data_IF_777272020265
#
_entry.id   IF_777272020265
#
_cell.length_a   1.000
_cell.length_b   1.000
_cell.length_c   1.000
_cell.angle_alpha   90.00
_cell.angle_beta   90.00
_cell.angle_gamma   90.00
#
_symmetry.space_group_name_H-M   'P 1'
#
loop_
_entity.id
_entity.type
_entity.pdbx_description
1 polymer ?
#
# COMPACT_ATOMS: atom_id res chain seq x y z
N UNK A 1 18.39 3.43 -15.61
CA UNK A 1 16.91 2.72 -15.84
C UNK A 1 16.20 3.10 -13.99
N UNK A 2 14.99 2.72 -14.03
CA UNK A 2 14.07 3.35 -13.33
C UNK A 2 14.10 1.80 -12.24
N UNK A 3 14.00 1.88 -10.97
CA UNK A 3 14.30 0.99 -9.77
C UNK A 3 13.15 0.17 -10.22
N UNK A 4 13.62 -1.86 -9.81
CA UNK A 4 12.40 -2.22 -9.48
C UNK A 4 11.02 -2.51 -9.01
N UNK A 5 11.97 -1.79 -7.78
CA UNK A 5 10.70 -1.46 -6.92
C UNK A 5 10.77 -0.15 -6.45
N UNK A 6 9.72 0.33 -5.89
CA UNK A 6 9.60 1.47 -4.82
C UNK A 6 9.55 1.25 -3.43
N UNK A 7 9.87 2.41 -2.68
CA UNK A 7 8.98 2.74 -0.91
C UNK A 7 8.03 3.68 -1.64
N UNK A 8 6.47 3.59 -1.21
CA UNK A 8 5.66 4.78 -1.18
C UNK A 8 5.23 4.99 0.30
N UNK A 9 4.72 6.60 0.48
CA UNK A 9 3.74 6.51 1.52
C UNK A 9 2.55 5.69 1.17
N UNK A 10 1.45 5.31 2.24
CA UNK A 10 0.10 4.76 1.98
C UNK A 10 -0.47 5.96 1.34
N UNK A 11 -0.43 7.23 2.17
CA UNK A 11 -1.22 8.60 2.00
C UNK A 11 -0.30 9.00 0.77
N UNK A 12 -1.54 9.89 0.08
CA UNK A 12 -1.37 10.47 -1.22
C UNK A 12 -2.26 11.78 -1.79
N UNK A 13 -1.52 12.90 -1.24
CA UNK A 13 -2.09 14.18 -0.88
C UNK A 13 -2.75 14.29 -2.46
N UNK A 14 -3.52 15.32 -2.45
CA UNK A 14 -3.71 15.71 -4.16
C UNK A 14 -3.45 17.75 -3.97
N UNK A 15 -2.50 17.79 -4.70
CA UNK A 15 -2.07 19.44 -4.80
C UNK A 15 -1.49 19.61 -5.48
N UNK A 16 -1.42 20.90 -6.08
CA UNK A 16 -1.04 21.77 -6.93
C UNK A 16 0.33 21.74 -7.02
N UNK A 17 1.19 22.31 -8.25
CA UNK A 17 2.63 22.07 -8.15
C UNK A 17 2.77 23.41 -7.97
N UNK A 18 2.04 24.61 -8.21
CA UNK A 18 2.22 25.88 -7.63
C UNK A 18 1.40 25.97 -6.23
N UNK A 19 1.90 27.50 -5.72
CA UNK A 19 0.85 27.96 -4.46
C UNK A 19 -0.54 28.24 -5.37
N UNK A 20 -1.66 27.52 -5.69
CA UNK A 20 -2.94 27.91 -6.27
C UNK A 20 -3.66 28.38 -5.08
N UNK A 21 -4.31 30.23 -5.95
CA UNK A 21 -5.06 30.56 -4.99
C UNK A 21 -6.39 29.51 -3.97
N UNK A 22 -6.17 29.88 -2.74
CA UNK A 22 -7.72 29.36 -2.68
C UNK A 22 -8.57 29.81 -3.40
N UNK A 23 -9.49 28.77 -4.20
CA UNK A 23 -10.88 29.05 -4.67
C UNK A 23 -11.68 28.33 -3.36
N UNK A 24 -12.66 28.76 -3.25
CA UNK A 24 -13.74 28.22 -2.03
C UNK A 24 -14.46 26.84 -2.78
N UNK A 25 -14.48 26.03 -1.88
CA UNK A 25 -15.07 25.01 -2.70
C UNK A 25 -16.06 24.84 -2.78
N UNK A 26 -16.86 24.71 -4.20
CA UNK A 26 -18.21 24.81 -4.27
C UNK A 26 -18.61 23.60 -3.73
N UNK A 27 -19.96 24.06 -2.41
CA UNK A 27 -20.85 23.50 -1.37
C UNK A 27 -22.37 23.78 -2.30
N UNK A 28 -22.39 22.70 -3.31
CA UNK A 28 -23.71 22.92 -4.25
C UNK A 28 -24.99 22.36 -3.09
N UNK A 29 -25.44 23.43 -1.88
CA UNK A 29 -26.46 23.37 -0.53
C UNK A 29 -27.50 23.47 -1.71
N UNK A 30 -28.45 21.89 -1.36
CA UNK A 30 -29.77 21.99 -2.16
C UNK A 30 -29.33 20.72 -3.18
N UNK A 31 -28.01 19.93 -3.35
CA UNK A 31 -27.87 19.13 -4.18
C UNK A 31 -28.29 17.54 -3.85
N UNK A 32 -28.76 16.85 -4.33
CA UNK A 32 -28.77 15.19 -4.00
C UNK A 32 -28.12 14.62 -3.88
N UNK A 33 -27.69 14.00 -3.10
CA UNK A 33 -26.55 12.16 -3.13
C UNK A 33 -26.09 12.22 -4.10
N UNK A 34 -26.93 11.64 -4.98
CA UNK A 34 -26.79 11.30 -6.75
C UNK A 34 -26.26 12.34 -7.39
N UNK A 35 -26.80 13.61 -7.32
CA UNK A 35 -26.07 14.69 -7.90
C UNK A 35 -24.76 14.79 -7.59
N UNK A 36 -24.15 14.77 -6.72
CA UNK A 36 -22.85 15.19 -5.60
C UNK A 36 -21.86 14.03 -5.87
N UNK A 37 -22.91 13.00 -6.15
CA UNK A 37 -21.64 11.41 -6.38
C UNK A 37 -21.36 11.64 -7.63
N UNK A 38 -22.15 12.32 -9.08
CA UNK A 38 -22.07 12.56 -10.40
C UNK A 38 -20.68 13.79 -10.57
N UNK A 39 -21.06 14.40 -9.87
CA UNK A 39 -20.25 15.71 -9.52
C UNK A 39 -18.80 15.40 -8.82
N UNK A 40 -18.83 14.33 -7.89
CA UNK A 40 -17.54 13.62 -7.55
C UNK A 40 -16.84 12.91 -8.30
N UNK A 41 -17.05 11.94 -9.01
CA UNK A 41 -16.59 11.08 -10.48
C UNK A 41 -16.01 11.91 -11.69
N UNK A 42 -17.36 13.35 -11.76
CA UNK A 42 -16.33 14.26 -12.95
C UNK A 42 -15.41 14.46 -12.42
N UNK A 43 -15.23 14.97 -11.24
CA UNK A 43 -13.92 16.37 -10.46
C UNK A 43 -12.74 14.71 -10.51
N UNK A 44 -12.96 13.59 -10.36
CA UNK A 44 -11.86 12.81 -10.17
C UNK A 44 -11.10 12.21 -11.37
N UNK A 45 -12.05 12.42 -12.46
CA UNK A 45 -11.57 11.74 -13.90
C UNK A 45 -10.91 13.43 -14.45
N UNK A 46 -11.01 14.38 -13.63
CA UNK A 46 -9.76 15.73 -14.32
C UNK A 46 -9.32 15.34 -13.67
N UNK A 47 -8.62 14.57 -12.56
CA UNK A 47 -7.67 14.30 -12.04
C UNK A 47 -6.36 13.99 -12.77
N UNK A 48 -5.20 14.56 -12.70
CA UNK A 48 -4.05 13.96 -13.46
C UNK A 48 -3.12 13.16 -12.13
N UNK A 49 -2.09 12.10 -12.26
CA UNK A 49 -1.31 11.67 -11.67
C UNK A 49 0.55 12.20 -11.82
N UNK A 50 0.94 12.18 -11.34
CA UNK A 50 2.72 12.31 -11.05
C UNK A 50 3.51 11.07 -10.42
N UNK A 51 4.01 10.66 -10.40
CA UNK A 51 5.00 9.43 -10.02
C UNK A 51 6.33 10.06 -10.05
N UNK A 52 7.31 10.48 -8.78
CA UNK A 52 8.15 10.51 -8.44
C UNK A 52 9.33 9.48 -7.79
N UNK A 53 9.99 8.88 -9.15
CA UNK A 53 10.65 7.77 -8.64
C UNK A 53 12.01 7.97 -7.43
N UNK A 54 12.30 7.24 -6.93
CA UNK A 54 13.45 7.13 -6.20
C UNK A 54 13.93 5.46 -5.75
N UNK A 55 15.25 5.07 -6.03
CA UNK A 55 16.02 3.90 -5.29
C UNK A 55 15.36 3.49 -3.86
N UNK A 56 14.71 2.21 -3.71
CA UNK A 56 14.58 2.48 -2.24
C UNK A 56 15.88 1.87 -1.40
N UNK A 57 15.99 2.64 0.10
CA UNK A 57 15.51 3.38 0.99
C UNK A 57 14.96 4.04 0.57
N UNK A 58 15.67 5.33 -0.17
CA UNK A 58 14.54 6.72 -0.46
C UNK A 58 13.20 6.39 -1.09
N UNK A 59 12.52 6.91 -0.65
CA UNK A 59 10.84 6.74 -0.56
C UNK A 59 10.54 7.96 -2.11
N UNK A 60 10.15 7.05 -3.12
CA UNK A 60 8.54 7.55 -3.89
C UNK A 60 8.05 8.24 -3.70
N UNK A 61 7.39 9.00 -4.61
CA UNK A 61 6.05 9.60 -4.57
C UNK A 61 5.15 10.00 -5.41
N UNK A 62 3.81 9.24 -5.33
CA UNK A 62 2.66 9.42 -6.26
C UNK A 62 1.74 10.56 -5.54
N UNK A 63 1.76 11.61 -6.68
CA UNK A 63 1.13 12.98 -5.86
C UNK A 63 -0.52 12.49 -7.03
N UNK A 64 -1.47 12.92 -6.58
CA UNK A 64 -2.49 13.45 -7.97
C UNK A 64 -2.82 14.71 -7.62
N UNK A 65 -2.87 15.51 -9.42
CA UNK A 65 -2.87 16.87 -9.49
C UNK A 65 -4.19 17.42 -9.51
N UNK A 66 -4.93 17.95 -9.01
CA UNK A 66 -5.87 18.51 -9.43
C UNK A 66 -6.06 19.50 -10.59
N UNK A 67 -7.29 19.69 -11.65
CA UNK A 67 -7.21 20.37 -12.61
C UNK A 67 -6.23 22.46 -12.12
N UNK A 68 -6.11 22.73 -12.87
CA UNK A 68 -5.64 24.09 -12.20
C UNK A 68 -6.62 24.95 -12.40
N UNK A 69 -6.85 25.94 -11.33
CA UNK A 69 -7.97 26.49 -10.52
C UNK A 69 -9.13 25.82 -10.51
N UNK A 70 -8.81 24.77 -10.08
CA UNK A 70 -10.09 23.87 -9.15
C UNK A 70 -9.94 23.85 -7.28
N UNK A 71 -10.90 24.40 -7.01
CA UNK A 71 -11.39 24.33 -5.57
C UNK A 71 -11.64 22.77 -5.46
N UNK A 72 -10.87 21.67 -3.94
CA UNK A 72 -11.35 20.67 -3.79
C UNK A 72 -12.67 20.12 -3.91
N UNK A 73 -13.55 19.20 -4.48
CA UNK A 73 -14.95 19.50 -3.96
C UNK A 73 -14.77 18.53 -2.54
N UNK A 74 -15.73 19.09 -1.80
CA UNK A 74 -16.14 17.97 -0.32
C UNK A 74 -14.83 18.10 0.10
N UNK A 75 -13.73 18.31 -0.15
CA UNK A 75 -12.65 18.03 0.86
C UNK A 75 -12.30 17.17 0.47
N UNK A 76 -12.29 16.56 -1.22
CA UNK A 76 -10.97 15.43 -1.50
C UNK A 76 -10.04 16.07 -2.13
N UNK A 77 -8.81 16.23 -0.69
CA UNK A 77 -7.95 16.79 -0.53
C UNK A 77 -6.87 15.43 -0.47
N UNK A 78 -6.92 14.25 -0.78
CA UNK A 78 -5.86 12.86 0.22
C UNK A 78 -6.87 11.74 -0.79
N UNK A 79 -5.98 10.45 -1.22
CA UNK A 79 -6.21 9.48 -0.90
C UNK A 79 -5.40 8.12 0.00
N UNK A 80 -5.73 7.06 -0.28
CA UNK A 80 -5.10 6.36 0.41
C UNK A 80 -4.96 4.96 -0.72
N UNK A 81 -3.01 4.66 -0.63
CA UNK A 81 -3.30 3.38 -1.64
C UNK A 81 -3.23 2.14 -0.93
N UNK A 82 -4.75 1.15 -1.43
CA UNK A 82 -5.14 -0.13 -1.02
C UNK A 82 -3.52 -1.33 -1.50
N UNK A 83 -3.75 -1.62 -2.74
CA UNK A 83 -2.94 -2.58 -3.41
C UNK A 83 -1.93 -1.65 -4.57
N UNK A 84 -1.64 -2.97 -5.04
CA UNK A 84 -0.87 -2.50 -6.15
C UNK A 84 -0.31 -4.25 -6.75
N UNK A 85 -0.26 -3.89 -8.36
CA UNK A 85 0.33 -5.33 -8.87
C UNK A 85 0.58 -4.65 -10.44
N UNK A 86 1.98 -5.19 -10.68
CA UNK A 86 2.77 -4.94 -11.24
C UNK A 86 2.94 -3.01 -11.81
N UNK A 87 2.58 -2.64 -13.25
CA UNK A 87 2.28 -1.23 -13.40
C UNK A 87 1.16 -0.48 -12.71
N UNK A 88 0.21 -1.36 -11.80
CA UNK A 88 -1.19 -0.77 -11.50
C UNK A 88 -1.25 -0.31 -9.76
N UNK A 89 -1.54 0.88 -9.71
CA UNK A 89 -1.77 1.54 -8.37
C UNK A 89 -2.99 1.11 -8.10
N UNK A 90 -3.77 1.11 -7.17
CA UNK A 90 -4.98 1.03 -6.31
C UNK A 90 -5.34 1.88 -5.02
N UNK A 91 -5.63 3.17 -4.97
CA UNK A 91 -5.93 3.68 -4.18
C UNK A 91 -7.34 4.15 -3.86
N UNK A 92 -7.72 4.57 -2.88
CA UNK A 92 -9.46 5.13 -2.44
C UNK A 92 -8.73 6.73 -2.22
N UNK A 93 -10.01 7.21 -3.00
CA UNK A 93 -9.72 8.77 -3.40
C UNK A 93 -10.96 9.51 -2.22
N UNK A 94 -10.24 10.13 -1.59
CA UNK A 94 -10.88 11.12 -0.33
C UNK A 94 -11.56 10.27 1.04
N UNK A 95 -12.47 10.08 1.44
CA UNK A 95 -13.06 9.29 2.26
C UNK A 95 -13.52 7.94 2.20
N UNK A 96 -13.87 8.15 1.19
CA UNK A 96 -14.44 6.70 0.62
C UNK A 96 -14.08 4.99 1.10
N UNK A 97 -15.29 4.20 1.37
CA UNK A 97 -15.10 2.98 1.79
C UNK A 97 -16.64 2.51 1.61
N UNK A 98 -16.22 1.67 1.43
CA UNK A 98 -17.76 0.37 0.74
C UNK A 98 -18.61 0.73 2.09
N UNK A 99 -19.93 1.01 2.37
CA UNK A 99 -21.09 0.81 3.17
C UNK A 99 -20.67 2.66 3.60
N UNK A 100 -20.19 3.09 3.42
CA UNK A 100 -19.87 4.53 3.74
C UNK A 100 -21.25 5.68 2.93
N UNK A 101 -22.05 6.37 4.34
CA UNK A 101 -22.98 7.05 4.22
C UNK A 101 -23.01 8.68 4.02
N UNK A 102 -21.49 9.12 4.69
CA UNK A 102 -21.77 10.46 5.27
C UNK A 102 -21.19 11.20 3.68
N UNK A 103 -21.37 12.30 3.97
CA UNK A 103 -20.83 13.60 2.98
C UNK A 103 -19.29 13.80 2.95
N UNK A 104 -18.63 13.15 4.26
CA UNK A 104 -17.42 13.12 4.73
C UNK A 104 -16.63 11.90 3.93
N UNK A 105 -17.46 10.76 3.25
CA UNK A 105 -17.25 10.14 2.62
C UNK A 105 -17.13 9.74 1.22
N UNK A 106 -17.67 10.56 1.16
CA UNK A 106 -17.72 11.09 -0.62
C UNK A 106 -16.60 10.28 -1.27
N UNK A 107 -16.27 9.97 -2.64
CA UNK A 107 -15.06 9.92 -3.22
C UNK A 107 -15.05 8.50 -4.24
N UNK A 108 -14.06 7.92 -4.30
CA UNK A 108 -14.24 6.53 -5.78
C UNK A 108 -12.85 6.05 -5.68
N UNK A 109 -12.91 4.44 -6.14
CA UNK A 109 -11.49 4.37 -6.69
C UNK A 109 -10.84 4.82 -7.43
N UNK A 110 -9.22 5.27 -7.48
CA UNK A 110 -8.93 5.68 -8.54
C UNK A 110 -7.66 4.42 -9.06
N UNK A 111 -7.21 4.04 -10.10
CA UNK A 111 -6.21 3.43 -10.31
C UNK A 111 -5.25 3.82 -11.48
N UNK A 112 -4.34 4.38 -10.62
CA UNK A 112 -2.90 4.60 -11.49
C UNK A 112 -1.86 3.76 -12.17
N UNK A 113 -2.08 3.59 -13.23
CA UNK A 113 -1.46 2.86 -14.71
C UNK A 113 0.13 3.66 -14.42
N UNK A 114 0.88 3.25 -14.26
CA UNK A 114 2.81 3.44 -14.40
C UNK A 114 3.17 3.41 -16.15
N UNK A 115 2.55 2.94 -16.43
CA UNK A 115 3.03 2.45 -18.50
C UNK A 115 2.16 4.04 -18.92
N UNK A 116 1.48 4.21 -18.76
CA UNK A 116 1.14 6.02 -19.58
C UNK A 116 0.78 7.30 -18.38
N UNK A 117 0.95 6.99 -17.20
CA UNK A 117 0.72 7.56 -16.23
C UNK A 117 -0.61 7.89 -15.96
N UNK A 118 -1.23 7.52 -16.48
CA UNK A 118 -2.99 8.01 -16.60
C UNK A 118 -3.53 7.59 -15.39
N UNK A 119 -4.46 7.58 -14.81
CA UNK A 119 -5.73 7.63 -14.02
C UNK A 119 -7.09 7.00 -14.57
N UNK A 120 -7.55 6.10 -14.05
CA UNK A 120 -8.67 5.81 -14.11
C UNK A 120 -9.91 5.56 -12.84
N UNK A 121 -10.73 6.34 -12.93
CA UNK A 121 -11.96 6.42 -11.85
C UNK A 121 -12.81 5.39 -11.82
N UNK A 122 -13.16 4.76 -10.82
CA UNK A 122 -14.04 3.19 -10.82
C UNK A 122 -14.99 3.97 -10.12
N UNK A 123 -16.02 3.54 -9.94
CA UNK A 123 -17.16 4.39 -9.08
C UNK A 123 -17.74 3.45 -7.80
N UNK A 124 -18.01 4.04 -7.12
CA UNK A 124 -18.71 3.26 -5.73
C UNK A 124 -18.97 1.88 -6.24
N UNK A 125 -19.33 1.16 -4.98
CA UNK A 125 -20.04 -0.27 -5.32
C UNK A 125 -21.13 -0.12 -4.80
N UNK A 126 -22.02 -0.70 -5.53
CA UNK A 126 -23.71 -0.49 -6.02
C UNK A 126 -24.44 -1.14 -4.38
N UNK A 127 -25.27 -0.53 -3.96
CA UNK A 127 -25.91 -1.32 -2.78
C UNK A 127 -24.72 -0.62 -1.40
N UNK A 128 -25.40 0.58 -0.77
CA UNK A 128 -25.07 1.24 0.41
C UNK A 128 -25.02 0.35 2.14
N UNK A 129 -26.69 0.03 2.00
CA UNK A 129 -27.14 -0.17 3.46
C UNK A 129 -27.01 -1.75 3.61
N UNK A 130 -26.42 -2.41 2.65
CA UNK A 130 -25.87 -4.13 2.43
C UNK A 130 -24.79 -4.21 2.71
N UNK A 131 -23.48 -3.44 3.38
CA UNK A 131 -22.09 -3.57 2.83
C UNK A 131 -21.79 -2.75 3.45
N UNK A 132 -20.20 -2.86 4.62
CA UNK A 132 -19.42 -2.56 5.34
C UNK A 132 -18.10 -2.88 4.70
N UNK A 133 -17.23 -1.78 4.55
CA UNK A 133 -15.78 -1.92 4.62
C UNK A 133 -15.06 -2.94 5.83
N UNK A 134 -14.33 -4.11 5.56
CA UNK A 134 -13.56 -4.64 5.97
C UNK A 134 -12.41 -4.48 6.32
N UNK A 135 -11.93 -2.95 6.95
CA UNK A 135 -10.97 -2.38 7.62
C UNK A 135 -10.56 -1.08 6.33
N UNK A 136 -9.48 -0.53 6.23
CA UNK A 136 -8.93 0.49 5.36
C UNK A 136 -8.43 0.16 4.54
N UNK A 137 -8.09 -1.19 4.11
CA UNK A 137 -6.56 -1.76 2.84
C UNK A 137 -7.72 -2.80 2.59
N UNK A 138 -8.95 -2.97 1.79
CA UNK A 138 -9.36 -4.15 1.15
C UNK A 138 -9.41 -3.73 -0.74
N UNK A 139 -9.28 -2.96 -0.43
CA UNK A 139 -9.14 -3.08 -2.64
C UNK A 139 -7.99 -4.01 -2.87
N UNK A 140 -8.35 -4.79 -3.90
CA UNK A 140 -7.07 -5.55 -4.57
C UNK A 140 -6.98 -5.31 -5.96
N UNK A 141 -6.10 -4.35 -6.42
CA UNK A 141 -6.01 -4.66 -8.06
C UNK A 141 -4.88 -5.70 -8.35
N UNK A 142 -5.30 -6.13 -9.98
CA UNK A 142 -5.00 -7.61 -10.26
C UNK A 142 -4.27 -7.27 -11.67
N UNK A 143 -3.22 -6.72 -12.20
CA UNK A 143 -3.52 -6.76 -13.77
C UNK A 143 -3.78 -8.23 -14.78
N UNK A 144 -4.37 -8.25 -15.50
CA UNK A 144 -4.72 -9.01 -16.28
C UNK A 144 -3.66 -10.02 -16.95
N UNK A 145 -3.37 -11.45 -17.47
CA UNK A 145 -2.76 -12.04 -18.09
C UNK A 145 -2.05 -11.48 -18.90
N UNK A 146 -3.01 -10.87 -19.89
CA UNK A 146 -2.77 -10.40 -21.40
C UNK A 146 -2.13 -9.33 -21.16
N UNK A 147 -1.85 -8.37 -20.16
CA UNK A 147 -1.40 -7.10 -19.82
C UNK A 147 -2.59 -5.89 -20.45
N UNK A 148 -3.98 -6.30 -20.80
CA UNK A 148 -4.51 -5.11 -21.32
C UNK A 148 -5.75 -4.73 -20.90
N UNK A 149 -5.84 -5.38 -19.16
CA UNK A 149 -6.84 -4.72 -18.61
C UNK A 149 -5.98 -4.96 -17.12
N UNK A 150 -7.58 -5.15 -16.26
CA UNK A 150 -7.54 -5.35 -14.95
C UNK A 150 -8.48 -5.63 -14.50
N UNK A 151 -8.70 -6.67 -12.77
CA UNK A 151 -9.34 -6.81 -11.95
C UNK A 151 -9.33 -5.70 -10.73
N UNK A 152 -10.24 -5.21 -10.52
CA UNK A 152 -10.48 -4.69 -8.60
C UNK A 152 -11.24 -5.13 -7.89
N UNK A 153 -11.21 -5.97 -7.12
CA UNK A 153 -11.85 -6.82 -6.16
C UNK A 153 -11.64 -5.64 -4.56
N UNK A 154 -13.58 -5.96 -4.13
CA UNK A 154 -13.38 -5.43 -2.94
C UNK A 154 -13.98 -6.53 -2.02
N UNK A 155 -13.40 -6.88 -0.99
CA UNK A 155 -13.98 -7.30 0.02
C UNK A 155 -14.80 -6.86 0.79
N UNK A 156 -16.23 -7.22 1.31
CA UNK A 156 -17.24 -6.47 2.19
C UNK A 156 -17.57 -7.30 3.18
N UNK A 157 -18.16 -6.64 4.54
CA UNK A 157 -19.31 -7.49 5.18
C UNK A 157 -20.28 -7.24 4.98
N UNK A 158 -21.54 -8.06 4.94
CA UNK A 158 -22.79 -8.32 4.36
C UNK A 158 -23.93 -7.81 5.52
N UNK A 159 -24.58 -7.59 5.44
CA UNK A 159 -25.51 -7.07 6.66
C UNK A 159 -26.87 -7.56 6.45
N UNK A 160 -27.65 -8.26 7.77
CA UNK A 160 -26.93 -8.22 8.87
C UNK A 160 -25.99 -9.10 9.26
N UNK A 161 -25.28 -8.62 10.38
CA UNK A 161 -24.40 -9.57 11.12
C UNK A 161 -22.68 -9.67 10.17
N UNK A 162 -22.03 -10.07 11.19
CA UNK A 162 -20.08 -10.09 10.80
C UNK A 162 -20.06 -11.73 10.50
N UNK A 163 -20.50 -12.84 9.84
CA UNK A 163 -20.51 -13.88 9.73
C UNK A 163 -20.68 -13.86 8.06
N UNK A 164 -21.15 -13.39 7.24
CA UNK A 164 -21.34 -12.81 5.56
C UNK A 164 -20.09 -12.37 5.06
N UNK A 165 -19.51 -12.42 3.77
CA UNK A 165 -18.73 -11.61 3.12
C UNK A 165 -19.21 -11.64 1.39
N UNK A 166 -18.67 -10.60 0.62
CA UNK A 166 -19.11 -10.79 -0.67
C UNK A 166 -17.87 -10.42 -1.05
N UNK A 167 -17.35 -10.48 -1.97
CA UNK A 167 -16.27 -10.06 -2.84
C UNK A 167 -17.38 -9.30 -3.98
N UNK A 168 -17.00 -8.15 -4.39
CA UNK A 168 -17.08 -7.12 -5.66
C UNK A 168 -15.51 -7.23 -6.41
N UNK A 169 -16.46 -7.54 -7.91
CA UNK A 169 -15.27 -7.47 -8.76
C UNK A 169 -15.73 -6.70 -10.11
N UNK A 170 -14.74 -5.81 -10.39
CA UNK A 170 -15.14 -4.48 -11.73
C UNK A 170 -13.39 -5.24 -12.35
N UNK A 171 -14.45 -5.25 -13.52
CA UNK A 171 -13.37 -5.40 -14.97
C UNK A 171 -13.15 -4.73 -15.60
N UNK A 172 -11.89 -4.10 -15.56
CA UNK A 172 -11.13 -2.74 -16.62
C UNK A 172 -12.45 -2.69 -18.23
N UNK A 173 -12.97 -3.94 -18.27
CA UNK A 173 -13.40 -4.06 -20.09
C UNK A 173 -14.87 -4.15 -19.82
N UNK A 174 -15.65 -4.98 -18.69
CA UNK A 174 -17.05 -4.81 -18.79
C UNK A 174 -17.38 -3.50 -18.02
N UNK A 175 -16.51 -2.84 -17.35
CA UNK A 175 -17.10 -1.45 -16.68
C UNK A 175 -18.46 -1.60 -15.94
N UNK A 176 -18.02 -2.38 -15.53
CA UNK A 176 -19.22 -2.95 -14.22
C UNK A 176 -19.03 -3.87 -12.62
N UNK A 177 -19.61 -3.20 -12.21
CA UNK A 177 -19.32 -4.03 -10.22
C UNK A 177 -20.32 -5.54 -10.78
N UNK A 178 -19.55 -6.86 -10.31
CA UNK A 178 -20.35 -7.71 -10.15
C UNK A 178 -20.09 -8.53 -8.80
N UNK A 179 -21.09 -8.99 -7.71
CA UNK A 179 -21.02 -9.47 -6.80
C UNK A 179 -20.81 -11.00 -6.71
N UNK A 180 -19.46 -11.07 -6.74
CA UNK A 180 -19.61 -12.82 -5.93
C UNK A 180 -20.25 -13.10 -4.35
N UNK A 181 -21.13 -13.54 -4.04
CA UNK A 181 -21.40 -13.98 -2.46
C UNK A 181 -20.52 -15.00 -2.45
N UNK A 182 -19.74 -14.98 -0.63
CA UNK A 182 -19.23 -15.94 -0.24
C UNK A 182 -19.22 -16.19 0.99
N UNK A 183 -19.03 -16.97 1.72
CA UNK A 183 -18.89 -17.54 3.07
C UNK A 183 -17.77 -17.65 3.79
N UNK A 184 -17.92 -16.02 4.55
CA UNK A 184 -16.25 -16.68 4.94
C UNK A 184 -16.16 -17.47 6.56
N UNK A 185 -14.91 -18.44 5.51
CA UNK A 185 -14.30 -19.52 6.23
C UNK A 185 -13.82 -18.95 7.59
N UNK A 186 -14.15 -18.40 8.69
CA UNK A 186 -13.58 -17.69 9.40
C UNK A 186 -13.84 -18.47 10.73
N UNK A 187 -13.57 -18.81 11.68
CA UNK A 187 -13.76 -19.22 12.93
C UNK A 187 -14.55 -18.46 13.73
N UNK A 188 -15.74 -18.39 14.42
CA UNK A 188 -16.87 -18.11 15.11
C UNK A 188 -16.39 -16.87 15.93
N UNK A 189 -14.89 -17.60 16.94
CA UNK A 189 -14.54 -16.34 17.55
C UNK A 189 -13.70 -15.30 16.85
N UNK A 190 -13.11 -15.16 15.75
CA UNK A 190 -12.32 -14.37 14.85
C UNK A 190 -13.19 -13.94 14.49
N UNK A 191 -14.35 -14.14 13.50
CA UNK A 191 -15.37 -13.17 12.64
C UNK A 191 -15.94 -11.85 12.69
N UNK A 192 -15.96 -11.73 14.07
CA UNK A 192 -16.82 -10.14 14.61
C UNK A 192 -15.31 -9.36 14.45
N UNK A 193 -14.06 -9.43 14.44
CA UNK A 193 -13.37 -8.81 14.79
C UNK A 193 -12.07 -9.08 13.59
N UNK A 194 -12.51 -9.42 12.67
CA UNK A 194 -11.46 -9.46 11.45
C UNK A 194 -11.68 -8.36 10.69
N UNK A 195 -10.35 -7.74 10.42
CA UNK A 195 -10.03 -6.07 9.61
C UNK A 195 -9.17 -6.62 9.34
N UNK A 196 -9.14 -5.69 8.00
CA UNK A 196 -8.28 -6.01 6.78
C UNK A 196 -7.19 -4.73 7.31
N UNK A 197 -6.00 -5.11 7.43
CA UNK A 197 -4.69 -3.85 7.10
C UNK A 197 -3.60 -3.98 6.17
N UNK A 198 -3.95 -5.18 5.50
CA UNK A 198 -3.25 -5.52 4.11
C UNK A 198 -3.81 -6.23 2.86
N UNK A 199 -3.30 -6.05 2.21
CA UNK A 199 -4.21 -6.75 0.66
C UNK A 199 -3.27 -7.06 -0.53
N UNK A 200 -3.05 -7.97 -1.43
CA UNK A 200 -2.47 -7.75 -2.15
C UNK A 200 -2.66 -9.42 -3.20
N UNK A 201 -2.79 -9.11 -5.06
CA UNK A 201 -2.73 -9.86 -5.53
C UNK A 201 -1.31 -11.12 -5.11
N UNK A 202 -1.84 -12.42 -5.58
CA UNK A 202 -0.97 -13.54 -5.91
C UNK A 202 -1.07 -14.37 -7.05
N UNK A 203 -0.06 -14.98 -7.89
CA UNK A 203 0.54 -15.44 -8.83
C UNK A 203 -1.10 -15.17 -10.03
N UNK A 204 -1.40 -13.99 -10.28
CA UNK A 204 -2.07 -13.41 -11.00
C UNK A 204 -3.86 -14.24 -11.11
N UNK A 205 -3.86 -15.36 -10.10
CA UNK A 205 -5.32 -16.08 -10.20
C UNK A 205 -6.12 -15.34 -8.95
N UNK A 206 -4.90 -14.99 -7.47
CA UNK A 206 -5.61 -14.83 -6.43
C UNK A 206 -5.48 -13.45 -5.76
N UNK A 207 -6.61 -13.03 -5.16
CA UNK A 207 -6.89 -11.93 -4.22
C UNK A 207 -6.58 -12.60 -2.56
N UNK A 208 -5.71 -11.87 -2.11
CA UNK A 208 -5.41 -12.00 -0.91
C UNK A 208 -6.06 -11.03 0.01
N UNK A 209 -6.61 -10.86 1.01
CA UNK A 209 -6.65 -10.06 2.59
C UNK A 209 -6.23 -10.68 3.76
N UNK A 210 -5.69 -9.41 4.17
CA UNK A 210 -4.36 -9.73 5.31
C UNK A 210 -5.30 -8.80 6.52
N UNK A 211 -5.49 -9.83 7.40
CA UNK A 211 -5.46 -9.22 9.30
C UNK A 211 -4.36 -9.27 9.96
N UNK A 212 -3.72 -8.83 9.74
CA UNK A 212 -1.90 -8.63 11.01
C UNK A 212 -2.16 -9.56 12.04
N UNK A 213 -3.46 -9.73 12.86
CA UNK A 213 -3.58 -10.39 14.04
C UNK A 213 -4.22 -11.17 13.81
N UNK A 214 -4.29 -11.73 12.79
CA UNK A 214 -5.21 -13.51 13.10
C UNK A 214 -5.12 -14.10 11.86
N UNK A 215 -4.86 -13.54 10.55
CA UNK A 215 -4.84 -14.38 9.08
C UNK A 215 -5.17 -14.17 7.84
N UNK A 216 -5.16 -14.68 7.14
CA UNK A 216 -5.32 -14.05 5.73
C UNK A 216 -6.22 -15.35 5.18
N UNK A 217 -7.50 -14.21 4.36
CA UNK A 217 -8.58 -14.72 3.32
C UNK A 217 -7.84 -14.62 2.23
N UNK A 218 -8.12 -15.65 1.40
CA UNK A 218 -7.83 -16.12 -0.10
C UNK A 218 -8.54 -16.18 -0.78
N UNK A 219 -8.89 -15.46 -2.18
CA UNK A 219 -9.52 -16.02 -3.24
C UNK A 219 -9.07 -16.13 -4.47
N UNK A 220 -9.60 -17.56 -5.14
CA UNK A 220 -9.24 -18.19 -6.14
C UNK A 220 -10.26 -17.73 -7.51
N UNK A 221 -9.89 -16.99 -8.24
CA UNK A 221 -10.67 -17.01 -9.05
C UNK A 221 -11.24 -17.96 -10.29
N UNK A 222 -9.92 -19.16 -9.96
CA UNK A 222 -10.07 -20.19 -11.00
C UNK A 222 -11.11 -21.35 -10.46
N UNK A 223 -11.23 -21.03 -8.83
CA UNK A 223 -12.10 -21.66 -8.10
C UNK A 223 -13.43 -21.48 -8.15
N UNK A 224 -14.16 -20.18 -9.27
CA UNK A 224 -15.26 -19.06 -8.78
C UNK A 224 -15.39 -18.83 -7.44
N UNK A 225 -14.38 -18.17 -7.28
CA UNK A 225 -13.91 -17.29 -6.08
C UNK A 225 -14.40 -17.32 -4.68
N UNK A 226 -13.68 -18.80 -4.90
CA UNK A 226 -13.54 -19.71 -3.64
C UNK A 226 -12.78 -18.93 -2.18
N UNK A 227 -13.44 -18.56 -1.39
CA UNK A 227 -12.94 -18.05 -0.02
C UNK A 227 -12.31 -18.69 1.09
N UNK A 228 -10.67 -19.36 1.10
CA UNK A 228 -10.50 -19.69 2.27
C UNK A 228 -9.43 -18.82 3.27
N UNK A 229 -9.10 -19.77 4.33
CA UNK A 229 -8.47 -19.12 5.37
C UNK A 229 -6.94 -19.59 5.71
N UNK A 230 -6.37 -18.68 6.25
CA UNK A 230 -5.03 -19.46 6.68
C UNK A 230 -4.50 -18.54 7.80
N UNK A 231 -4.73 -19.10 9.09
CA UNK A 231 -4.03 -18.33 10.00
C UNK A 231 -2.45 -18.09 10.17
N UNK A 232 -2.10 -16.52 10.81
CA UNK A 232 -1.11 -16.31 10.91
C UNK A 232 0.04 -16.93 11.90
N UNK A 233 1.34 -17.03 11.68
CA UNK A 233 2.29 -18.37 12.48
C UNK A 233 2.35 -18.06 13.67
N UNK A 234 2.04 -16.46 14.04
CA UNK A 234 2.05 -15.96 15.29
C UNK A 234 0.30 -15.37 15.34
N UNK A 235 -0.06 -15.89 16.59
CA UNK A 235 -1.44 -15.54 16.66
C UNK A 235 -1.55 -13.71 17.20
N UNK A 236 -2.43 -13.29 17.94
CA UNK A 236 -3.11 -12.32 18.22
C UNK A 236 -2.00 -11.48 19.40
N UNK A 237 -1.36 -10.01 19.29
CA UNK A 237 -0.58 -10.09 20.40
C UNK A 237 -0.96 -9.67 21.58
N UNK A 238 -0.42 -9.97 22.29
CA UNK A 238 -1.13 -9.59 23.66
C UNK A 238 0.18 -8.66 23.99
N UNK A 239 -0.88 -7.35 24.76
CA UNK A 239 -0.27 -6.21 25.76
C UNK A 239 -1.56 -5.85 26.29
N UNK A 240 -0.85 -5.10 27.26
CA UNK A 240 -2.14 -3.80 28.16
C UNK A 240 -2.37 -2.86 27.32
N UNK A 241 -3.65 -3.49 27.63
CA UNK A 241 -4.26 -1.69 26.76
C UNK A 241 -4.07 -0.43 27.13
N UNK A 242 -3.99 -0.69 28.54
CA UNK A 242 -3.59 0.49 29.34
C UNK A 242 -2.13 1.07 28.90
N UNK A 243 -1.57 0.44 28.27
CA UNK A 243 -0.13 0.91 27.19
C UNK A 243 -0.31 1.43 26.11
N UNK A 244 -1.30 1.03 25.42
CA UNK A 244 -1.70 1.42 24.13
C UNK A 244 -3.40 1.56 24.24
N UNK A 245 -3.72 2.74 24.78
CA UNK A 245 -5.39 3.20 24.81
C UNK A 245 -6.29 3.32 23.99
N UNK A 246 -5.43 3.55 22.42
CA UNK A 246 -6.06 3.27 21.03
C UNK A 246 -5.65 1.87 20.33
N UNK A 247 -5.61 1.23 20.77
CA UNK A 247 -4.84 -0.09 20.46
C UNK A 247 -3.67 0.19 19.72
N UNK A 248 -2.84 -1.15 19.44
CA UNK A 248 -1.82 -1.41 18.59
C UNK A 248 -2.43 -1.27 17.02
N UNK A 249 -1.46 -0.37 16.69
CA UNK A 249 -1.65 -0.79 15.35
C UNK A 249 -0.57 -1.92 14.99
N UNK A 250 -1.04 -2.78 14.08
CA UNK A 250 -0.75 -4.23 13.98
C UNK A 250 0.25 -3.74 12.87
N UNK A 251 0.22 -2.88 11.54
CA UNK A 251 1.42 -2.83 10.76
C UNK A 251 2.95 -1.82 11.09
N UNK A 252 2.27 -1.37 12.82
CA UNK A 252 3.50 -1.20 13.48
C UNK A 252 4.70 -2.46 13.50
N UNK A 253 4.07 -3.30 13.63
CA UNK A 253 5.01 -4.39 14.33
C UNK A 253 4.84 -5.91 13.48
N UNK A 254 3.69 -5.41 12.63
CA UNK A 254 3.98 -6.53 11.23
C UNK A 254 4.19 -6.19 10.04
N UNK A 255 3.85 -7.41 9.45
CA UNK A 255 4.02 -7.10 7.85
C UNK A 255 3.58 -8.77 6.79
N UNK A 256 2.94 -8.15 5.87
CA UNK A 256 3.14 -9.24 5.07
C UNK A 256 2.91 -8.82 3.35
N UNK A 257 3.66 -9.80 2.70
CA UNK A 257 3.89 -9.33 1.23
C UNK A 257 4.02 -10.94 0.69
N UNK A 258 4.10 -10.55 -0.67
CA UNK A 258 4.58 -11.46 -1.76
C UNK A 258 6.10 -11.19 -2.28
N UNK A 259 7.01 -11.98 -1.63
CA UNK A 259 7.97 -11.67 -2.02
C UNK A 259 8.80 -12.83 -2.96
N UNK A 260 9.14 -12.49 -4.40
CA UNK A 260 9.45 -13.61 -5.43
C UNK A 260 8.71 -14.52 -5.51
N UNK A 261 6.98 -14.17 -5.52
CA UNK A 261 6.00 -15.75 -5.57
C UNK A 261 6.14 -16.22 -3.93
N UNK A 262 6.81 -15.80 -3.12
CA UNK A 262 6.26 -16.54 -1.94
C UNK A 262 5.31 -15.50 -1.29
N UNK A 263 4.38 -16.13 -0.48
CA UNK A 263 3.79 -15.05 0.75
C UNK A 263 4.89 -15.48 1.73
N UNK A 264 5.13 -13.92 2.33
CA UNK A 264 5.78 -14.04 3.54
C UNK A 264 5.50 -12.91 4.49
N UNK A 265 5.38 -13.17 6.02
CA UNK A 265 5.01 -12.79 7.00
C UNK A 265 5.79 -12.12 7.34
N UNK A 266 5.72 -11.66 7.90
CA UNK A 266 7.11 -10.89 8.94
C UNK A 266 6.65 -10.09 10.74
N UNK A 267 6.91 -10.09 11.67
CA UNK A 267 6.57 -10.16 13.10
C UNK A 267 7.59 -9.43 13.80
N UNK A 268 7.68 -8.58 14.79
CA UNK A 268 8.54 -8.11 16.16
C UNK A 268 7.73 -9.18 16.85
N UNK A 269 8.87 -10.09 17.64
CA UNK A 269 8.52 -11.06 18.39
C UNK A 269 7.99 -10.34 20.36
N UNK A 270 7.82 -8.75 20.33
CA UNK A 270 7.78 -7.90 21.02
C UNK A 270 6.24 -8.32 22.03
N UNK A 271 5.48 -8.78 21.58
CA UNK A 271 4.25 -9.01 21.98
C UNK A 271 3.72 -10.25 22.18
N UNK A 272 4.63 -11.34 22.22
CA UNK A 272 3.92 -12.61 22.93
C UNK A 272 4.67 -13.24 23.90
N UNK A 273 4.21 -14.34 24.29
CA UNK A 273 4.99 -14.83 25.37
C UNK A 273 6.35 -15.20 25.19
N UNK A 274 7.70 -14.69 25.34
CA UNK A 274 8.98 -15.51 25.08
C UNK A 274 9.36 -16.71 25.60
N UNK A 275 10.20 -17.34 24.96
CA UNK A 275 10.48 -18.38 25.78
C UNK A 275 11.60 -18.14 26.65
N UNK A 276 12.24 -18.88 27.36
CA UNK A 276 13.34 -18.14 28.22
C UNK A 276 14.57 -18.20 26.98
N UNK A 277 15.08 -17.37 27.30
CA UNK A 277 16.75 -16.85 26.49
C UNK A 277 16.26 -16.32 24.88
N UNK A 278 14.71 -16.46 24.90
CA UNK A 278 14.57 -15.72 23.50
C UNK A 278 14.25 -13.73 23.33
N UNK A 279 15.50 -12.92 22.26
CA UNK A 279 15.58 -12.23 22.65
C UNK A 279 14.82 -11.49 21.70
N UNK A 280 14.45 -9.97 22.03
CA UNK A 280 13.22 -9.32 21.41
C UNK A 280 13.91 -8.99 19.96
N UNK A 281 13.23 -9.26 18.97
CA UNK A 281 13.81 -8.99 17.77
C UNK A 281 12.73 -9.48 16.54
N UNK A 282 13.17 -9.69 15.26
CA UNK A 282 12.49 -9.92 14.24
C UNK A 282 12.35 -11.18 13.73
N UNK A 283 10.91 -12.02 13.10
CA UNK A 283 11.20 -13.33 12.55
C UNK A 283 10.22 -13.19 11.35
N UNK A 284 10.51 -13.91 10.54
CA UNK A 284 10.38 -13.42 8.94
C UNK A 284 10.14 -15.07 8.66
N UNK A 285 8.24 -15.37 8.49
CA UNK A 285 7.81 -16.68 7.81
C UNK A 285 7.86 -17.03 6.44
N UNK A 286 7.82 -17.89 5.79
CA UNK A 286 7.19 -18.13 4.41
C UNK A 286 5.95 -19.00 4.26
N UNK A 287 5.12 -18.67 3.64
CA UNK A 287 4.10 -19.84 3.72
C UNK A 287 4.32 -20.25 1.82
N UNK A 288 4.81 -21.09 1.85
CA UNK A 288 5.18 -22.00 0.11
C UNK A 288 3.91 -22.48 -0.23
N UNK A 289 3.47 -22.17 -1.56
CA UNK A 289 2.20 -22.76 -2.27
C UNK A 289 2.29 -24.48 -2.49
N UNK A 290 3.40 -24.97 -1.92
CA UNK A 290 3.25 -26.66 -1.86
C UNK A 290 3.39 -27.00 -1.08
N UNK A 291 3.33 -26.44 -0.14
CA UNK A 291 3.45 -26.98 1.96
C UNK A 291 2.59 -26.16 2.65
N UNK A 292 2.02 -27.33 3.19
CA UNK A 292 0.81 -26.61 4.50
C UNK A 292 1.20 -26.27 5.49
N UNK A 293 1.34 -24.95 5.55
CA UNK A 293 1.85 -23.87 6.88
C UNK A 293 3.30 -23.11 6.66
N UNK A 294 3.27 -22.01 7.48
CA UNK A 294 4.22 -21.46 7.37
C UNK A 294 5.33 -22.16 8.35
N UNK A 295 6.54 -21.61 7.59
CA UNK A 295 8.11 -21.81 8.05
C UNK A 295 8.67 -20.72 8.05
N UNK A 296 9.63 -20.87 9.35
CA UNK A 296 10.53 -19.80 9.77
C UNK A 296 11.62 -19.61 8.35
N UNK A 297 12.17 -19.00 8.06
CA UNK A 297 13.27 -18.34 7.02
C UNK A 297 14.00 -17.52 7.99
N UNK A 298 13.97 -16.07 8.35
CA UNK A 298 15.00 -15.12 8.94
C UNK A 298 14.31 -15.16 10.39
N UNK A 299 15.33 -14.80 10.98
CA UNK A 299 15.18 -14.30 12.03
C UNK A 299 16.63 -13.15 12.54
N UNK A 300 16.56 -12.18 13.45
CA UNK A 300 17.29 -11.16 13.59
C UNK A 300 16.83 -10.70 14.78
N UNK A 301 17.96 -10.71 16.16
CA UNK A 301 17.83 -9.70 17.19
C UNK A 301 17.64 -8.18 16.83
N UNK A 302 16.90 -7.50 17.66
CA UNK A 302 17.11 -6.19 17.74
C UNK A 302 18.50 -5.85 18.44
N UNK A 303 19.29 -6.62 18.88
CA UNK A 303 20.61 -6.12 19.74
C UNK A 303 21.37 -6.23 18.14
N UNK A 304 21.42 -7.24 17.74
CA UNK A 304 22.30 -7.63 16.26
C UNK A 304 22.06 -6.40 15.65
N UNK A 305 20.84 -5.64 15.55
CA UNK A 305 21.07 -4.29 14.16
C UNK A 305 21.40 -2.89 15.32
N UNK A 306 21.30 -2.68 16.63
CA UNK A 306 22.05 -1.74 17.02
C UNK A 306 23.72 -2.01 17.50
N UNK A 307 24.30 -3.42 17.32
CA UNK A 307 25.50 -3.46 17.11
C UNK A 307 26.06 -3.71 15.90
N UNK A 308 25.37 -3.63 14.40
CA UNK A 308 25.80 -3.28 13.54
C UNK A 308 26.49 -1.87 13.49
N UNK A 309 28.04 -2.17 12.64
CA UNK A 309 28.86 -0.78 12.66
C UNK A 309 28.38 0.05 11.93
N UNK A 310 27.43 0.24 11.14
CA UNK A 310 26.42 1.45 10.22
C UNK A 310 26.06 2.19 11.30
N UNK A 311 24.93 1.25 11.76
CA UNK A 311 24.49 1.46 13.20
C UNK A 311 24.87 2.66 13.89
N UNK A 312 25.66 1.66 14.40
CA UNK A 312 27.05 3.07 15.50
C UNK A 312 27.50 4.26 14.70
N UNK A 313 27.79 3.63 13.93
CA UNK A 313 28.76 4.74 13.32
C UNK A 313 27.55 5.68 12.46
N UNK A 314 26.44 5.61 12.48
CA UNK A 314 25.93 6.92 12.63
C UNK A 314 25.01 7.57 13.83
N UNK A 315 25.38 7.16 14.83
CA UNK A 315 25.21 7.57 15.72
C UNK A 315 24.21 7.81 16.40
N UNK A 316 23.56 6.26 16.30
CA UNK A 316 21.96 5.96 16.85
C UNK A 316 22.07 5.55 18.11
N UNK A 317 20.73 5.66 18.82
CA UNK A 317 21.17 5.02 20.16
C UNK A 317 20.27 3.68 20.12
N UNK A 318 19.93 3.36 20.77
CA UNK A 318 19.25 1.67 20.86
C UNK A 318 17.74 2.04 20.70
N UNK A 319 17.35 2.46 19.11
CA UNK A 319 16.39 3.04 19.25
C UNK A 319 15.24 1.96 18.67
N UNK A 320 14.13 1.60 19.00
CA UNK A 320 13.19 0.65 18.37
C UNK A 320 13.07 0.56 17.27
N UNK A 321 13.20 -0.02 16.06
CA UNK A 321 12.43 -0.26 15.04
C UNK A 321 11.08 -0.57 15.42
N UNK A 322 10.11 0.10 13.84
CA UNK A 322 8.95 0.26 13.77
C UNK A 322 8.61 -0.27 12.12
N UNK A 323 7.29 -0.23 11.87
CA UNK A 323 6.78 -0.13 10.62
C UNK A 323 7.39 -1.18 9.37
N UNK A 324 7.52 -2.14 9.28
CA UNK A 324 8.20 -3.38 8.94
C UNK A 324 8.01 -3.15 7.48
N UNK A 325 8.93 -3.47 6.48
CA UNK A 325 8.02 -3.19 5.09
C UNK A 325 9.66 -4.17 4.42
N UNK A 326 8.72 -5.61 3.82
CA UNK A 326 9.40 -6.83 3.16
C UNK A 326 10.06 -6.06 1.58
N UNK A 327 10.79 -6.09 1.63
CA UNK A 327 11.22 -6.00 -0.22
C UNK A 327 10.74 -6.82 -0.87
N UNK A 328 10.05 -6.64 -2.03
CA UNK A 328 9.35 -7.75 -2.84
C UNK A 328 10.31 -8.41 -3.68
N UNK A 329 11.18 -7.48 -4.06
CA UNK A 329 12.32 -8.26 -4.55
C UNK A 329 13.22 -9.33 -4.62
N UNK A 330 13.81 -8.86 -2.97
CA UNK A 330 14.83 -9.18 -2.70
C UNK A 330 14.51 -10.24 -1.26
N UNK A 331 14.75 -11.45 -1.37
CA UNK A 331 14.61 -12.10 0.02
C UNK A 331 15.14 -11.99 1.14
N UNK A 332 15.20 -11.98 2.00
CA UNK A 332 16.03 -11.14 3.21
C UNK A 332 15.79 -10.08 3.78
N UNK A 333 15.65 -9.30 2.57
CA UNK A 333 15.69 -7.81 2.95
C UNK A 333 14.29 -7.06 3.51
N UNK A 334 14.35 -6.57 4.73
CA UNK A 334 13.49 -5.57 4.92
C UNK A 334 13.46 -4.36 4.87
N UNK A 335 12.63 -3.46 5.32
CA UNK A 335 13.04 -1.64 5.60
C UNK A 335 12.88 -1.91 6.89
N UNK A 336 12.92 -1.09 8.11
CA UNK A 336 12.36 -0.79 8.89
C UNK A 336 12.48 0.88 9.28
N UNK A 337 11.46 1.53 9.98
CA UNK A 337 11.13 3.17 10.65
C UNK A 337 12.22 3.09 11.89
N UNK A 338 12.96 4.16 12.03
CA UNK A 338 13.56 4.18 13.36
C UNK A 338 13.52 6.11 13.73
N UNK A 339 12.56 6.22 14.87
CA UNK A 339 11.82 7.57 15.12
C UNK A 339 13.27 7.70 16.71
N UNK A 340 13.84 9.04 15.92
CA UNK A 340 14.59 9.79 17.32
C UNK A 340 13.77 10.39 18.35
N UNK A 341 13.17 10.40 19.28
CA UNK A 341 12.44 10.98 19.57
C UNK A 341 12.77 11.42 21.03
N UNK A 342 12.51 12.80 21.93
CA UNK A 342 12.65 12.90 23.26
C UNK A 342 11.81 13.55 23.93
N UNK A 343 11.53 12.82 24.96
CA UNK A 343 9.94 13.69 25.90
C UNK A 343 10.71 15.06 26.66
N UNK A 344 10.37 15.93 26.87
CA UNK A 344 10.24 17.02 27.03
C UNK A 344 9.24 17.93 27.87
N UNK A 345 9.61 18.64 29.03
CA UNK A 345 8.83 18.98 29.76
C UNK A 345 7.90 18.03 31.30
N UNK A 346 7.16 18.57 32.09
CA UNK A 346 6.24 18.25 32.73
C UNK A 346 5.49 17.55 32.19
N UNK A 347 4.80 18.25 31.39
CA UNK A 347 3.88 17.41 30.34
C UNK A 347 4.00 16.19 29.65
N UNK A 348 5.12 15.45 29.62
CA UNK A 348 5.77 14.48 28.60
C UNK A 348 5.78 14.42 26.88
N UNK A 349 5.85 15.97 27.13
CA UNK A 349 5.66 16.51 25.57
C UNK A 349 6.68 15.38 24.26
N UNK A 350 5.97 14.48 23.67
CA UNK A 350 7.07 14.05 22.50
C UNK A 350 7.49 14.80 21.73
N UNK A 351 9.19 15.22 21.70
CA UNK A 351 9.58 15.68 20.12
C UNK A 351 10.75 15.19 19.41
N UNK A 352 10.08 15.18 18.33
CA UNK A 352 10.80 14.48 17.12
C UNK A 352 12.03 15.35 16.89
N UNK A 353 13.15 14.60 16.64
CA UNK A 353 14.44 14.93 16.19
C UNK A 353 15.07 14.87 15.15
N UNK A 354 14.66 13.41 14.61
CA UNK A 354 14.87 12.85 13.16
C UNK A 354 14.13 11.23 13.09
N UNK A 355 13.74 11.22 11.85
CA UNK A 355 13.83 9.29 11.60
C UNK A 355 14.77 9.38 10.65
N UNK A 356 14.65 7.76 10.87
CA UNK A 356 15.76 7.52 9.92
C UNK A 356 15.23 5.72 9.23
N UNK A 357 15.20 5.40 7.62
CA UNK A 357 15.24 4.14 7.29
C UNK A 357 15.85 3.31 7.48
N UNK A 358 16.08 2.36 8.12
CA UNK A 358 17.12 0.97 8.01
C UNK A 358 16.89 0.33 6.82
N UNK A 359 17.47 -0.18 6.01
CA UNK A 359 17.67 -1.54 5.01
C UNK A 359 18.33 -2.44 5.77
N UNK A 360 17.77 -3.63 6.22
CA UNK A 360 18.32 -4.40 7.06
C UNK A 360 18.04 -5.75 6.20
N UNK A 361 19.40 -6.53 5.73
CA UNK A 361 19.67 -7.68 5.04
C UNK A 361 19.97 -8.86 5.98
N UNK A 362 18.52 -9.59 6.43
CA UNK A 362 18.75 -10.87 6.78
C UNK A 362 19.11 -12.24 6.73
N UNK A 363 19.69 -11.90 5.30
CA UNK A 363 20.51 -13.01 4.50
C UNK A 363 22.06 -13.00 4.24
N UNK A 364 22.55 -12.01 5.02
CA UNK A 364 23.65 -11.01 4.45
C UNK A 364 24.23 -10.85 6.37
N UNK A 365 24.52 -11.67 7.20
CA UNK A 365 24.43 -11.50 8.21
C UNK A 365 24.29 -10.04 8.94
N UNK A 366 23.05 -9.55 8.66
CA UNK A 366 21.67 -8.73 9.27
C UNK A 366 22.54 -6.91 8.97
N UNK A 367 23.20 -7.14 7.62
CA UNK A 367 23.80 -6.45 7.14
C UNK A 367 23.20 -5.08 7.15
N UNK A 368 23.12 -3.50 7.94
CA UNK A 368 22.08 -2.84 8.27
C UNK A 368 22.92 -1.47 7.78
N UNK A 369 22.29 -0.63 6.94
CA UNK A 369 22.31 0.02 6.22
C UNK A 369 21.25 1.84 6.46
N UNK A 370 21.72 2.53 6.95
CA UNK A 370 21.25 3.55 7.49
C UNK A 370 20.74 5.14 6.87
N UNK A 371 19.38 5.35 6.81
CA UNK A 371 18.72 6.62 5.83
C UNK A 371 18.33 7.37 6.65
N UNK A 372 18.73 8.43 6.85
CA UNK A 372 18.10 9.63 7.77
C UNK A 372 16.71 10.09 6.57
N UNK A 373 16.02 10.53 6.99
CA UNK A 373 14.59 10.92 6.44
C UNK A 373 14.87 12.78 6.61
N UNK A 374 14.31 13.35 5.62
CA UNK A 374 15.21 14.86 5.31
C UNK A 374 13.64 15.24 5.31
N UNK A 375 12.24 14.82 4.94
CA UNK A 375 11.14 15.96 4.37
C UNK A 375 9.68 15.23 4.73
N UNK A 376 9.76 13.77 4.91
CA UNK A 376 8.77 13.12 5.31
C UNK A 376 8.90 12.13 6.40
N UNK A 377 7.59 12.68 7.61
CA UNK A 377 7.59 11.80 8.70
C UNK A 377 6.81 10.79 8.27
N UNK A 378 7.34 9.12 8.87
CA UNK A 378 6.71 8.05 8.66
C UNK A 378 6.01 7.61 9.69
N UNK A 379 4.62 7.83 9.51
CA UNK A 379 3.91 7.34 10.64
C UNK A 379 2.93 6.20 10.49
N UNK A 380 2.90 5.40 9.50
CA UNK A 380 2.42 4.35 9.28
C UNK A 380 3.27 3.19 8.27
N UNK A 381 2.32 2.35 8.17
CA UNK A 381 3.61 0.97 7.06
C UNK A 381 3.62 1.78 5.89
N UNK A 382 5.01 1.95 5.52
CA UNK A 382 5.51 2.40 4.11
C UNK A 382 4.69 0.76 2.79
N UNK A 383 4.59 1.53 1.51
CA UNK A 383 3.97 0.64 1.11
C UNK A 383 5.08 0.19 -0.23
N UNK A 384 5.45 -1.27 -0.67
CA UNK A 384 6.17 -1.56 -1.63
C UNK A 384 5.49 -2.06 -2.97
N UNK A 385 6.17 -1.06 -4.18
CA UNK A 385 5.60 -1.60 -5.25
C UNK A 385 6.59 -1.70 -6.12
N UNK A 386 5.91 -2.68 -7.51
CA UNK A 386 7.04 -2.68 -8.34
C UNK A 386 6.82 -1.79 -9.64
N UNK A 387 5.79 -0.55 -9.48
CA UNK A 387 5.14 -0.12 -10.52
C UNK A 387 6.18 1.05 -11.40
N UNK A 388 7.69 1.07 -11.10
CA UNK A 388 8.27 1.87 -11.52
C UNK A 388 9.20 1.16 -12.74
N UNK A 389 9.26 -0.14 -12.64
CA UNK A 389 9.59 -1.27 -13.60
C UNK A 389 9.00 -0.85 -14.59
N UNK A 390 7.70 -1.10 -14.77
CA UNK A 390 6.65 -0.97 -15.73
C UNK A 390 6.72 0.25 -16.51
N UNK A 391 7.31 1.47 -16.06
CA UNK A 391 7.38 2.93 -16.75
C UNK A 391 7.93 2.88 -17.59
N UNK A 392 7.25 3.53 -19.09
CA UNK A 392 7.53 3.70 -20.25
C UNK A 392 9.06 4.99 -19.74
N UNK A 393 10.07 4.65 -20.51
CA UNK A 393 11.48 5.43 -20.20
C UNK A 393 10.85 6.53 -21.63
N UNK A 394 10.72 7.70 -21.26
CA UNK A 394 10.25 8.93 -22.11
C UNK A 394 11.93 9.17 -22.85
N UNK A 395 12.24 8.24 -23.73
CA UNK A 395 13.20 8.51 -24.59
C UNK A 395 13.50 10.00 -24.53
N UNK A 396 14.01 11.11 -24.75
CA UNK A 396 14.37 12.16 -25.24
C UNK A 396 14.30 12.22 -26.98
N UNK A 397 12.59 12.24 -27.93
CA UNK A 397 12.89 12.81 -28.54
C UNK A 397 13.56 13.83 -29.31
N UNK A 398 15.08 14.05 -29.18
CA UNK A 398 15.84 14.99 -29.75
C UNK A 398 16.57 14.67 -30.89
N UNK A 399 16.37 15.11 -32.17
CA UNK A 399 17.27 15.44 -33.01
C UNK A 399 18.04 14.52 -33.88
N UNK A 400 17.34 13.45 -34.51
CA UNK A 400 18.01 12.88 -36.11
C UNK A 400 17.49 13.18 -37.19
N UNK A 401 16.51 14.42 -37.14
CA UNK A 401 15.67 14.69 -38.31
C UNK A 401 16.56 16.16 -39.01
N UNK A 402 17.82 16.14 -39.22
CA UNK A 402 18.81 17.36 -39.54
C UNK A 402 19.93 16.74 -40.14
N UNK A 403 20.62 15.86 -40.38
CA UNK A 403 21.72 15.39 -40.90
C UNK A 403 21.69 14.96 -42.26
N UNK A 404 20.11 14.91 -42.79
CA UNK A 404 20.49 14.42 -44.21
C UNK A 404 19.88 15.24 -45.23
N UNK A 405 19.88 16.06 -45.39
CA UNK A 405 20.69 16.88 -46.38
C UNK A 405 21.13 17.81 -46.38
N UNK A 406 22.18 17.56 -47.84
CA UNK A 406 22.91 18.18 -48.70
C UNK A 406 24.71 17.62 -48.69
N UNK A 407 24.41 16.54 -49.13
CA UNK A 407 25.83 16.60 -50.04
C UNK A 407 25.97 15.39 -51.29
N UNK A 408 25.55 16.34 -52.07
CA UNK A 408 25.46 15.43 -53.19
C UNK A 408 25.62 17.07 -54.07
N UNK A 409 26.86 16.42 -54.30
CA UNK A 409 28.11 17.08 -55.46
C UNK A 409 29.48 16.64 -55.59
N UNK A 410 29.91 15.63 -56.14
CA UNK A 410 31.14 15.25 -56.53
C UNK A 410 30.82 14.00 -57.56
N UNK A 411 31.58 15.43 -59.09
CA UNK A 411 31.57 15.31 -60.33
C UNK A 411 32.31 13.81 -60.74
N UNK A 412 31.95 13.36 -62.08
CA UNK A 412 31.72 12.41 -62.74
C UNK A 412 33.06 12.68 -64.42
N UNK A 413 33.59 12.34 -64.48
CA UNK A 413 34.78 12.81 -65.80
C UNK A 413 33.70 12.68 -66.78
N UNK A 414 34.03 13.56 -67.71
CA UNK A 414 34.45 12.95 -69.44
C UNK A 414 34.86 14.54 -70.05
#
# INVERSE_FOLDING_TARGET
>A
MAPPMVLLNRHVDFSHDEAAVPIPSPCPWGASNKEMSDAVIEYLRALKARAVVASPPQLSSLRILPPPNSAPLLGLRSGHISSADKNLVALYAGGYRPGAETFAEMGAYLIYDARDGSLSVIPPIPSHDEYMAMGHQSAVVMCDATGGGYLLAELVWVMPGFSRAAVWLWESSAKEWVLKPGCLPLPPNIAMYFSIHSCFSYRGSTFCWVDLHQGMVLCDLHQGCKLSFIELPQGRPNYDASDYPGGLCAEEFRSVACVRGSIKFLAFNKFVERKPGEEYGLTVWTLYPDHPGWSISYQCSVQDIWANTNYQSAGLRQLAPSFPVLSIHQDGVVYLVVNDTSVVGKDRRLVHKAQYLLRVDMGNNNDVQVYQQKTTHIYSQLFASEFSAHRRQDHPREIEAASESGASGKKTKA
#
